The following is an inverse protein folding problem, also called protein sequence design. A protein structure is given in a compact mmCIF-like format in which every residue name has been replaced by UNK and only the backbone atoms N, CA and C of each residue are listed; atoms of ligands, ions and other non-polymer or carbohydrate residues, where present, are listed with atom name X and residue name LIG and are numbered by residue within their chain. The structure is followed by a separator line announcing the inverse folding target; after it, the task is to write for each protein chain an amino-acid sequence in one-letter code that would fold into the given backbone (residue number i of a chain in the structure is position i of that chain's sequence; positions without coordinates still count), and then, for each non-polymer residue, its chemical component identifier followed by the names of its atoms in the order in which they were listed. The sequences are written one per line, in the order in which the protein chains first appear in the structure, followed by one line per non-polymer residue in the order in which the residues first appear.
data_IF_893998431407
#
_entry.id   IF_893998431407
#
_cell.length_a   1.000
_cell.length_b   1.000
_cell.length_c   1.000
_cell.angle_alpha   90.00
_cell.angle_beta   90.00
_cell.angle_gamma   90.00
#
_symmetry.space_group_name_H-M   'P 1'
#
loop_
_entity.id
_entity.type
_entity.pdbx_description
1 polymer ?
#
# COMPACT_ATOMS: atom_id res chain seq x y z
N UNK A 1 -3.88 11.55 9.14
CA UNK A 1 -4.72 10.58 8.41
C UNK A 1 -6.28 10.97 9.18
N UNK A 2 -7.34 10.27 8.31
CA UNK A 2 -8.58 10.34 8.93
C UNK A 2 -9.23 9.33 8.44
N UNK A 3 -10.29 8.46 8.98
CA UNK A 3 -11.01 7.69 8.37
C UNK A 3 -12.89 7.99 8.29
N UNK A 4 -13.13 7.41 7.44
CA UNK A 4 -14.61 7.81 7.22
C UNK A 4 -15.36 6.72 6.91
N UNK A 5 -16.71 6.51 7.74
CA UNK A 5 -17.80 5.15 6.79
C UNK A 5 -18.51 5.22 6.43
N UNK A 6 -18.66 5.01 5.36
CA UNK A 6 -19.42 5.71 4.11
C UNK A 6 -20.67 4.76 4.19
N UNK A 7 -20.48 3.37 4.83
CA UNK A 7 -21.97 2.32 4.55
C UNK A 7 -21.34 0.89 5.65
N UNK A 8 -22.65 0.82 5.75
CA UNK A 8 -22.84 -0.71 6.76
C UNK A 8 -23.41 -1.89 6.22
N UNK A 9 -23.46 -3.00 6.04
CA UNK A 9 -24.55 -3.86 5.69
C UNK A 9 -25.23 -4.54 6.42
N UNK A 10 -26.44 -4.43 6.41
CA UNK A 10 -27.74 -4.55 7.65
C UNK A 10 -27.73 -5.87 8.20
N UNK A 11 -27.34 -7.12 6.76
CA UNK A 11 -27.01 -8.85 7.34
C UNK A 11 -25.94 -8.99 7.93
N UNK A 12 -24.76 -7.83 7.74
CA UNK A 12 -23.48 -8.69 8.08
C UNK A 12 -22.57 -7.78 9.11
N UNK A 13 -21.14 -7.91 9.14
CA UNK A 13 -20.28 -6.56 9.91
C UNK A 13 -19.38 -5.62 8.91
N UNK A 14 -20.12 -5.86 7.13
CA UNK A 14 -19.11 -5.51 5.93
C UNK A 14 -19.51 -3.95 6.81
N UNK A 15 -18.69 -3.33 6.20
CA UNK A 15 -18.13 -1.71 6.23
C UNK A 15 -17.38 -1.17 4.79
N UNK A 16 -17.65 -0.67 4.43
CA UNK A 16 -17.62 0.44 2.93
C UNK A 16 -16.80 2.00 3.98
N UNK A 17 -15.67 2.61 3.66
CA UNK A 17 -14.79 3.80 4.00
C UNK A 17 -14.05 4.35 3.33
N UNK A 18 -13.58 5.11 3.84
CA UNK A 18 -12.79 5.99 3.09
C UNK A 18 -11.52 6.10 4.19
N UNK A 19 -10.34 6.00 3.81
CA UNK A 19 -9.18 6.51 4.43
C UNK A 19 -8.10 7.40 4.27
N UNK A 20 -8.33 8.77 4.14
CA UNK A 20 -7.78 9.70 3.58
C UNK A 20 -6.03 9.91 4.63
N UNK A 21 -4.78 9.77 4.33
CA UNK A 21 -3.43 10.01 4.25
C UNK A 21 -3.07 11.36 3.59
N UNK A 22 -1.61 11.52 4.05
CA UNK A 22 -1.15 12.99 3.25
C UNK A 22 -0.37 12.50 1.61
N UNK A 23 -0.91 10.72 1.86
CA UNK A 23 -0.08 10.59 0.05
C UNK A 23 -1.73 10.20 -0.80
N UNK A 24 -2.58 10.17 -0.19
CA UNK A 24 -3.91 10.12 -0.87
C UNK A 24 -5.12 9.56 0.28
N UNK A 25 -6.08 8.95 -0.91
CA UNK A 25 -7.63 8.27 -0.46
C UNK A 25 -7.48 7.00 -0.76
N UNK A 26 -7.36 6.13 -0.01
CA UNK A 26 -7.91 5.11 0.07
C UNK A 26 -9.37 4.04 0.28
N UNK A 27 -9.96 3.47 -0.20
CA UNK A 27 -10.94 2.88 -0.16
C UNK A 27 -10.92 1.32 0.59
N UNK A 28 -11.99 1.09 1.30
CA UNK A 28 -11.87 0.35 2.31
C UNK A 28 -13.40 -0.60 1.85
N UNK A 29 -13.42 -2.22 1.90
CA UNK A 29 -12.16 -2.96 2.22
C UNK A 29 -11.07 -2.69 0.83
N UNK A 30 -9.81 -2.96 1.25
CA UNK A 30 -8.47 -2.58 -0.17
C UNK A 30 -7.87 -4.32 -0.12
N UNK A 31 -7.42 -4.87 -1.24
CA UNK A 31 -6.33 -5.98 -1.19
C UNK A 31 -5.21 -5.42 -1.31
N UNK A 32 -4.02 -5.33 -0.44
CA UNK A 32 -2.63 -4.45 -0.91
C UNK A 32 -2.03 -5.63 -1.09
N UNK A 33 -1.05 -5.17 -2.42
CA UNK A 33 -0.24 -6.10 -2.46
C UNK A 33 1.39 -5.89 -1.90
N UNK A 34 2.01 -7.27 -1.45
CA UNK A 34 3.14 -7.30 -0.69
C UNK A 34 3.94 -6.94 -1.52
N UNK A 35 5.02 -6.02 -1.00
CA UNK A 35 6.55 -5.94 -1.50
C UNK A 35 7.35 -6.56 -0.35
N UNK A 36 7.87 -7.40 -0.55
CA UNK A 36 8.83 -8.39 0.16
C UNK A 36 10.52 -7.91 0.41
N UNK A 37 10.97 -6.96 -0.96
CA UNK A 37 12.47 -7.04 -1.20
C UNK A 37 12.61 -5.31 -1.57
N UNK A 38 11.69 -4.86 -1.28
CA UNK A 38 11.68 -3.63 -2.25
C UNK A 38 10.91 -3.71 -3.67
N UNK A 39 10.16 -4.92 -3.82
CA UNK A 39 9.37 -5.37 -5.02
C UNK A 39 7.86 -6.05 -4.38
N UNK A 40 7.44 -6.41 -5.19
CA UNK A 40 5.92 -7.05 -5.08
C UNK A 40 6.46 -7.94 -6.19
N UNK A 41 6.68 -9.30 -5.89
CA UNK A 41 7.24 -10.72 -6.39
C UNK A 41 6.44 -11.49 -7.56
N UNK A 42 6.78 -11.16 -8.86
CA UNK A 42 5.94 -11.55 -9.90
C UNK A 42 5.54 -10.84 -10.69
N UNK A 43 5.35 -9.69 -10.07
CA UNK A 43 4.72 -8.61 -11.15
C UNK A 43 5.59 -7.75 -11.50
N UNK A 44 5.74 -6.98 -12.87
CA UNK A 44 6.76 -5.90 -13.16
C UNK A 44 6.03 -4.95 -12.61
N UNK A 45 6.92 -4.17 -12.35
CA UNK A 45 6.83 -2.24 -12.02
C UNK A 45 5.68 -1.98 -12.58
N UNK A 46 6.21 -1.89 -14.35
CA UNK A 46 5.08 -1.19 -14.97
C UNK A 46 3.84 -1.72 -14.74
N UNK A 47 3.25 -2.96 -14.52
CA UNK A 47 1.88 -3.94 -14.67
C UNK A 47 0.97 -3.58 -13.51
N UNK A 48 2.59 -2.94 -12.30
CA UNK A 48 1.70 -2.91 -11.04
C UNK A 48 1.31 -0.93 -11.03
N UNK A 49 2.24 -0.13 -11.67
CA UNK A 49 1.97 1.24 -11.79
C UNK A 49 0.27 1.09 -12.86
N UNK A 50 0.92 0.67 -13.90
CA UNK A 50 -0.46 0.60 -15.44
C UNK A 50 -1.71 0.05 -15.10
N UNK A 51 -1.69 -1.06 -14.36
CA UNK A 51 -2.25 -2.19 -15.37
C UNK A 51 -3.15 -2.66 -13.44
N UNK A 52 -2.36 -2.74 -12.69
CA UNK A 52 -3.23 -2.90 -10.99
C UNK A 52 -3.35 -1.59 -10.41
N UNK A 53 -2.67 -0.23 -10.51
CA UNK A 53 -2.61 1.04 -9.76
C UNK A 53 -3.54 1.32 -8.53
N UNK A 54 -2.40 -0.20 -7.57
CA UNK A 54 -2.84 0.02 -6.38
C UNK A 54 -2.82 1.26 -5.11
N UNK A 55 -3.81 1.86 -4.53
CA UNK A 55 -4.01 2.60 -3.74
C UNK A 55 -2.99 2.85 -2.49
N UNK A 56 -2.38 1.58 -2.51
CA UNK A 56 -1.85 1.31 -1.28
C UNK A 56 -0.71 0.07 -1.46
N UNK A 57 0.61 -0.35 -1.10
CA UNK A 57 1.35 -1.15 -1.18
C UNK A 57 2.00 -1.54 0.04
N UNK A 58 1.67 -2.53 0.66
CA UNK A 58 2.64 -3.06 2.20
C UNK A 58 3.83 -3.14 1.81
N UNK A 59 4.86 -2.47 2.41
CA UNK A 59 6.13 -2.91 2.63
C UNK A 59 6.73 -3.58 3.89
N UNK A 60 7.31 -5.03 3.57
CA UNK A 60 7.91 -5.91 4.26
C UNK A 60 9.00 -5.05 5.68
N UNK A 61 8.83 -4.35 6.61
CA UNK A 61 9.79 -3.93 7.13
C UNK A 61 11.31 -4.44 7.75
N UNK A 62 11.11 -6.02 8.12
CA UNK A 62 12.16 -7.08 8.35
C UNK A 62 12.72 -7.02 7.17
N UNK A 63 12.32 -7.27 6.09
CA UNK A 63 13.50 -7.88 4.87
C UNK A 63 13.85 -6.55 4.51
N UNK A 64 13.60 -5.66 4.46
CA UNK A 64 13.82 -4.13 4.11
C UNK A 64 14.96 -3.78 4.62
N UNK A 65 14.98 -4.03 6.44
CA UNK A 65 16.03 -3.78 6.80
C UNK A 65 17.35 -4.61 7.28
N UNK A 66 17.10 -5.40 6.53
CA UNK A 66 18.22 -6.73 6.29
C UNK A 66 18.58 -6.48 4.84
N UNK A 67 18.10 -6.10 3.93
CA UNK A 67 18.54 -5.87 2.69
C UNK A 67 16.85 -5.03 1.61
N UNK A 68 17.71 -3.90 1.54
CA UNK A 68 18.79 -3.35 1.22
C UNK A 68 19.55 -2.62 2.11
N UNK A 69 18.82 -2.53 3.61
CA UNK A 69 19.26 -2.22 4.85
C UNK A 69 18.72 -0.59 4.62
N UNK A 70 18.38 0.48 5.73
CA UNK A 70 17.88 1.41 5.85
C UNK A 70 18.96 2.72 5.34
N UNK A 71 20.10 2.41 5.28
CA UNK A 71 20.76 3.52 4.74
C UNK A 71 20.57 3.54 3.01
N UNK A 72 20.11 2.67 2.45
CA UNK A 72 19.62 2.38 1.09
C UNK A 72 18.22 3.23 1.06
N UNK A 73 17.48 2.99 1.24
CA UNK A 73 16.07 3.34 1.71
C UNK A 73 15.97 5.11 2.03
N UNK A 74 16.65 5.36 2.83
CA UNK A 74 17.10 6.80 3.18
C UNK A 74 17.36 7.53 2.19
N UNK A 75 18.35 7.05 1.31
CA UNK A 75 18.96 7.26 -0.22
C UNK A 75 17.53 7.74 -1.07
N UNK A 76 16.52 7.10 -0.83
CA UNK A 76 15.65 6.88 -2.04
C UNK A 76 14.41 7.78 -1.38
N UNK A 77 14.87 8.98 -2.13
CA UNK A 77 13.56 9.73 -2.12
C UNK A 77 11.83 9.28 -2.55
N UNK A 78 11.90 8.01 -3.59
CA UNK A 78 11.02 7.87 -4.29
C UNK A 78 10.14 6.99 -3.85
N UNK A 79 10.87 6.04 -2.58
CA UNK A 79 10.44 4.86 -1.88
C UNK A 79 8.96 5.04 -1.58
N UNK A 80 8.43 6.27 -0.92
CA UNK A 80 6.84 6.51 -0.82
C UNK A 80 5.93 7.19 -1.74
N UNK A 81 6.70 7.58 -2.93
CA UNK A 81 6.05 7.97 -4.33
C UNK A 81 5.59 6.77 -5.42
N UNK A 82 5.53 5.38 -4.91
CA UNK A 82 5.15 4.69 -5.89
C UNK A 82 3.66 4.69 -5.84
#
# INVERSE_FOLDING_TARGET
MKFELNAKDPQSKARAGKLTTDHGVIETPIFMPVGTVGTVKGVHQRELKNDINPDIILGNTYHLYLRPQTHVLEKQVDFINL
#
